data_IF_151309938108
#
_entry.id   IF_151309938108
#
_cell.length_a   1.000
_cell.length_b   1.000
_cell.length_c   1.000
_cell.angle_alpha   90.00
_cell.angle_beta   90.00
_cell.angle_gamma   90.00
#
_symmetry.space_group_name_H-M   'P 1'
#
loop_
_entity.id
_entity.type
_entity.pdbx_description
1 polymer ?
#
# COMPACT_ATOMS: atom_id res chain seq x y z
N UNK A 1 52.81 37.63 35.17
CA UNK A 1 51.87 37.18 33.94
C UNK A 1 52.74 35.32 33.78
N UNK A 2 51.38 34.69 34.16
CA UNK A 2 52.33 33.23 33.60
C UNK A 2 51.47 33.03 32.47
N UNK A 3 52.27 32.40 31.47
CA UNK A 3 51.12 31.92 29.83
C UNK A 3 51.12 30.53 30.38
N UNK A 4 49.71 30.00 30.49
CA UNK A 4 49.89 28.63 30.39
C UNK A 4 49.81 27.92 28.41
N UNK A 5 50.66 26.91 28.45
CA UNK A 5 50.53 26.37 27.17
C UNK A 5 49.59 25.86 26.37
N UNK A 6 49.47 26.95 25.63
CA UNK A 6 48.21 25.54 24.53
C UNK A 6 48.44 24.73 24.68
N UNK A 7 46.91 23.47 24.88
CA UNK A 7 47.29 22.14 24.70
C UNK A 7 47.44 21.84 22.99
N UNK A 8 47.98 20.80 22.99
CA UNK A 8 48.59 20.39 22.20
C UNK A 8 47.38 19.85 20.71
N UNK A 9 47.85 19.91 19.62
CA UNK A 9 46.41 19.51 18.81
C UNK A 9 46.39 17.85 18.85
N UNK A 10 45.37 17.43 19.15
CA UNK A 10 45.32 15.54 19.23
C UNK A 10 45.77 14.87 18.05
N UNK A 11 46.73 14.05 18.62
CA UNK A 11 46.84 13.23 17.15
C UNK A 11 46.48 12.23 16.21
N UNK A 12 46.89 12.56 14.80
CA UNK A 12 46.00 11.90 13.80
C UNK A 12 45.59 10.44 14.59
N UNK A 13 46.10 9.48 15.32
CA UNK A 13 46.07 8.84 15.22
C UNK A 13 44.35 8.84 16.04
N UNK A 14 44.36 9.69 16.91
CA UNK A 14 42.91 9.83 17.88
C UNK A 14 42.10 10.17 17.13
N UNK A 15 41.68 10.92 16.05
CA UNK A 15 41.20 11.37 15.10
C UNK A 15 40.85 10.72 14.33
N UNK A 16 41.47 9.50 13.38
CA UNK A 16 40.77 7.97 13.09
C UNK A 16 40.25 7.41 13.43
N UNK A 17 40.46 7.15 14.86
CA UNK A 17 39.37 6.08 16.09
C UNK A 17 38.53 7.34 16.23
N UNK A 18 38.34 8.47 16.42
CA UNK A 18 37.00 8.71 16.47
C UNK A 18 35.81 8.80 15.26
N UNK A 19 36.41 9.24 14.05
CA UNK A 19 35.77 8.67 12.55
C UNK A 19 35.35 7.80 12.18
N UNK A 20 36.44 6.87 12.67
CA UNK A 20 35.65 5.14 12.62
C UNK A 20 34.46 4.55 13.31
N UNK A 21 34.55 5.21 15.21
CA UNK A 21 33.74 5.07 15.49
C UNK A 21 32.82 5.25 15.31
N UNK A 22 32.60 6.93 15.12
CA UNK A 22 31.33 7.57 14.57
C UNK A 22 30.71 6.83 13.34
N UNK A 23 31.94 6.49 12.36
CA UNK A 23 31.02 5.71 11.20
C UNK A 23 30.23 4.30 11.26
N UNK A 24 31.34 3.47 12.32
CA UNK A 24 30.35 2.50 12.94
C UNK A 24 29.37 2.86 14.18
N UNK A 25 28.61 3.75 14.67
CA UNK A 25 27.69 4.21 15.39
C UNK A 25 26.69 4.63 14.33
N UNK A 26 26.98 5.34 13.44
CA UNK A 26 26.27 5.82 12.15
C UNK A 26 25.67 4.57 11.65
N UNK A 27 26.35 4.04 11.08
CA UNK A 27 25.79 2.73 10.42
C UNK A 27 25.38 1.48 11.59
N UNK A 28 25.52 2.00 13.07
CA UNK A 28 24.73 0.59 13.83
C UNK A 28 23.48 1.33 14.20
N UNK A 29 23.72 2.89 14.47
CA UNK A 29 22.22 2.96 13.97
C UNK A 29 21.24 3.16 12.98
N UNK A 30 21.64 3.04 11.81
CA UNK A 30 20.92 2.77 10.75
C UNK A 30 20.54 1.53 10.67
N UNK A 31 21.09 0.46 10.78
CA UNK A 31 21.40 -0.95 11.15
C UNK A 31 20.10 -1.18 12.32
N UNK A 32 19.54 -0.83 13.34
CA UNK A 32 18.59 -0.62 14.06
C UNK A 32 17.55 -0.31 13.96
N UNK A 33 17.44 0.72 13.18
CA UNK A 33 16.38 2.11 13.04
C UNK A 33 15.32 0.76 11.81
N UNK A 34 14.00 1.31 11.73
CA UNK A 34 12.96 0.71 10.72
C UNK A 34 13.67 1.32 9.60
N UNK A 35 14.28 1.97 9.29
CA UNK A 35 14.76 1.93 7.59
C UNK A 35 15.84 0.84 7.53
N UNK A 36 16.35 -0.15 8.28
CA UNK A 36 16.46 -1.43 7.83
C UNK A 36 15.73 -2.32 6.95
N UNK A 37 14.46 -2.37 7.71
CA UNK A 37 13.20 -2.99 7.06
C UNK A 37 12.99 -2.38 5.74
N UNK A 38 13.03 -1.20 5.81
CA UNK A 38 12.43 -0.63 4.04
C UNK A 38 13.58 -0.91 2.93
N UNK A 39 15.01 -0.64 4.29
CA UNK A 39 15.96 -0.90 3.36
C UNK A 39 15.66 -2.42 2.18
N UNK A 40 15.54 -3.53 3.49
CA UNK A 40 15.78 -4.91 3.40
C UNK A 40 14.65 -5.30 2.26
N UNK A 41 13.05 -4.85 2.25
CA UNK A 41 12.29 -4.56 1.35
C UNK A 41 12.26 -4.18 -0.11
N UNK A 42 13.03 -2.77 -0.04
CA UNK A 42 13.66 -2.25 -1.36
C UNK A 42 14.55 -3.43 -2.11
N UNK A 43 15.33 -3.89 -1.29
CA UNK A 43 16.55 -4.88 -1.97
C UNK A 43 15.81 -6.36 -2.18
N UNK A 44 14.95 -6.63 -1.80
CA UNK A 44 14.32 -8.01 -2.45
C UNK A 44 13.39 -7.31 -3.53
N UNK A 45 12.46 -6.24 -3.49
CA UNK A 45 12.08 -6.16 -4.52
C UNK A 45 13.27 -5.79 -5.88
N UNK A 46 14.23 -5.20 -5.94
CA UNK A 46 15.39 -5.19 -6.98
C UNK A 46 15.65 -6.64 -7.27
N UNK A 47 16.36 -7.57 -6.57
CA UNK A 47 16.10 -8.68 -6.62
C UNK A 47 15.27 -9.43 -7.28
N UNK A 48 13.86 -9.66 -6.66
CA UNK A 48 13.00 -9.99 -7.55
C UNK A 48 12.63 -9.52 -8.71
N UNK A 49 12.95 -8.05 -9.16
CA UNK A 49 12.85 -7.28 -10.53
C UNK A 49 14.14 -8.06 -11.55
N UNK A 50 15.16 -8.08 -11.03
CA UNK A 50 16.54 -8.44 -11.87
C UNK A 50 16.62 -10.33 -11.82
N UNK A 51 15.95 -11.32 -11.59
CA UNK A 51 15.45 -12.48 -11.21
C UNK A 51 14.30 -12.85 -12.22
N UNK A 52 13.51 -12.18 -12.13
CA UNK A 52 11.81 -12.35 -13.48
C UNK A 52 12.55 -11.76 -14.32
N UNK A 53 13.71 -10.13 -14.44
CA UNK A 53 13.94 -9.91 -16.00
C UNK A 53 15.11 -10.56 -16.61
N UNK A 54 15.74 -11.75 -15.79
CA UNK A 54 16.26 -12.85 -16.72
C UNK A 54 15.69 -14.18 -16.81
N UNK A 55 14.44 -14.63 -15.92
CA UNK A 55 14.03 -15.73 -16.11
C UNK A 55 12.98 -15.33 -17.00
N UNK A 56 12.33 -14.76 -17.48
CA UNK A 56 11.07 -14.26 -18.44
C UNK A 56 11.52 -12.98 -19.26
N UNK A 57 11.57 -13.48 -20.41
CA UNK A 57 12.16 -12.68 -21.69
C UNK A 57 10.94 -11.45 -21.88
N UNK A 58 9.32 -12.05 -21.41
CA UNK A 58 7.68 -11.59 -21.27
C UNK A 58 7.85 -10.60 -20.24
N UNK A 59 8.99 -10.46 -19.00
CA UNK A 59 8.69 -9.70 -18.00
C UNK A 59 9.03 -8.39 -18.52
N UNK A 60 10.08 -8.05 -19.10
CA UNK A 60 10.79 -6.76 -19.61
C UNK A 60 9.67 -6.16 -20.55
N UNK A 61 8.48 -6.33 -21.08
CA UNK A 61 7.91 -6.08 -22.06
C UNK A 61 7.13 -5.16 -22.08
N UNK A 62 7.04 -3.88 -22.50
CA UNK A 62 6.27 -2.93 -22.10
C UNK A 62 4.75 -2.97 -22.06
N UNK A 63 4.30 -3.89 -22.83
CA UNK A 63 2.73 -4.61 -22.60
C UNK A 63 2.75 -4.98 -21.02
N UNK A 64 3.63 -5.91 -20.75
CA UNK A 64 3.74 -6.43 -18.94
C UNK A 64 3.88 -5.30 -18.03
N UNK A 65 4.93 -4.35 -18.44
CA UNK A 65 5.03 -3.08 -17.80
C UNK A 65 4.18 -2.51 -17.31
N UNK A 66 3.41 -1.80 -18.08
CA UNK A 66 1.95 -0.98 -18.52
C UNK A 66 0.58 -2.13 -17.42
N UNK A 67 0.77 -3.29 -17.69
CA UNK A 67 -0.48 -3.90 -16.78
C UNK A 67 0.29 -4.00 -15.23
N UNK A 68 1.66 -4.16 -14.90
CA UNK A 68 1.87 -3.99 -13.68
C UNK A 68 1.77 -2.85 -12.74
N UNK A 69 1.60 -1.63 -13.61
CA UNK A 69 1.73 -0.26 -13.67
C UNK A 69 0.37 -0.04 -12.91
N UNK A 70 -0.53 -0.59 -13.80
CA UNK A 70 -2.15 -0.63 -13.89
C UNK A 70 -2.57 -1.49 -12.61
N UNK A 71 -2.20 -2.57 -12.41
CA UNK A 71 -2.77 -3.40 -11.06
C UNK A 71 -2.43 -2.39 -9.96
N UNK A 72 -0.85 -1.97 -9.78
CA UNK A 72 -0.20 -1.60 -9.24
C UNK A 72 -1.26 0.22 -8.46
N UNK A 73 -1.67 0.70 -9.64
CA UNK A 73 -2.28 2.20 -9.51
C UNK A 73 -3.78 1.71 -8.63
N UNK A 74 -4.37 0.87 -9.08
CA UNK A 74 -5.57 -0.05 -8.16
C UNK A 74 -5.46 -0.23 -7.02
N UNK A 75 -4.31 -1.06 -6.90
CA UNK A 75 -4.14 -1.23 -5.23
C UNK A 75 -3.49 -0.51 -4.49
N UNK A 76 -2.84 1.08 -5.01
CA UNK A 76 -2.49 1.92 -4.33
C UNK A 76 -3.90 3.49 -3.90
N UNK A 77 -4.48 3.03 -4.80
CA UNK A 77 -5.92 3.65 -4.90
C UNK A 77 -6.56 2.74 -3.65
N UNK A 78 -6.37 1.27 -3.50
CA UNK A 78 -7.11 1.35 -2.36
C UNK A 78 -6.70 0.67 -0.71
N UNK A 79 -5.11 0.87 -0.91
CA UNK A 79 -4.46 1.57 -0.02
C UNK A 79 -4.54 2.62 0.62
N UNK A 80 -4.81 3.39 -0.09
CA UNK A 80 -4.85 4.92 0.10
C UNK A 80 -6.18 4.73 0.98
N UNK A 81 -7.40 4.28 0.62
CA UNK A 81 -8.82 4.18 0.90
C UNK A 81 -9.03 3.21 2.17
N UNK A 82 -8.27 2.16 2.47
CA UNK A 82 -7.98 1.79 3.48
C UNK A 82 -7.54 2.10 4.68
N UNK A 83 -6.29 3.25 4.66
CA UNK A 83 -5.63 3.51 5.80
C UNK A 83 -6.52 4.81 6.29
N UNK A 84 -7.50 5.38 5.63
CA UNK A 84 -8.45 6.13 5.87
C UNK A 84 -9.72 5.53 7.11
N UNK A 85 -9.87 4.17 6.79
CA UNK A 85 -10.91 3.12 7.62
C UNK A 85 -9.88 2.84 8.56
N UNK A 86 -8.38 2.74 8.53
CA UNK A 86 -6.96 2.08 9.78
C UNK A 86 -7.46 3.15 10.84
N UNK A 87 -7.31 4.44 10.32
CA UNK A 87 -7.12 5.91 11.08
C UNK A 87 -8.14 6.17 11.93
N UNK A 88 -9.65 5.48 11.26
CA UNK A 88 -10.42 5.63 12.49
C UNK A 88 -10.73 4.31 13.64
N UNK A 89 -9.41 3.64 13.00
CA UNK A 89 -9.57 2.71 14.51
C UNK A 89 -10.53 1.11 13.64
N UNK A 90 -10.78 1.24 12.40
CA UNK A 90 -12.07 -0.03 11.83
C UNK A 90 -10.64 -0.54 10.99
N UNK A 91 -11.49 -1.52 10.67
CA UNK A 91 -10.65 -2.57 9.06
C UNK A 91 -11.94 -3.30 8.93
N UNK A 92 -11.49 -2.63 7.58
CA UNK A 92 -12.32 -3.28 6.44
C UNK A 92 -12.28 -4.07 5.53
N UNK A 93 -12.53 -5.46 6.01
CA UNK A 93 -12.26 -6.61 4.90
C UNK A 93 -13.25 -6.72 3.44
N UNK A 94 -14.02 -5.66 3.10
CA UNK A 94 -14.86 -5.86 2.18
C UNK A 94 -14.18 -5.13 0.60
N UNK A 95 -13.26 -4.24 0.80
CA UNK A 95 -12.53 -3.55 0.11
C UNK A 95 -12.67 -4.26 -1.25
N UNK A 96 -11.79 -5.58 -1.08
CA UNK A 96 -11.46 -6.17 -2.55
C UNK A 96 -13.04 -6.92 -3.20
N UNK A 97 -14.34 -7.14 -2.29
CA UNK A 97 -15.13 -7.79 -2.96
C UNK A 97 -15.99 -6.71 -3.48
N UNK A 98 -15.93 -5.51 -2.82
CA UNK A 98 -16.43 -4.54 -3.13
C UNK A 98 -16.03 -3.85 -4.68
N UNK A 99 -14.86 -3.88 -5.04
CA UNK A 99 -13.78 -3.51 -6.05
C UNK A 99 -14.59 -4.42 -7.22
N UNK A 100 -14.67 -5.56 -6.69
CA UNK A 100 -15.61 -7.08 -7.71
C UNK A 100 -16.52 -6.75 -8.47
N UNK A 101 -17.28 -6.66 -7.18
CA UNK A 101 -18.90 -6.32 -7.40
C UNK A 101 -19.22 -5.07 -8.43
N UNK A 102 -18.37 -3.84 -7.76
CA UNK A 102 -18.48 -2.60 -8.58
C UNK A 102 -18.05 -2.78 -9.83
N UNK A 103 -17.19 -3.38 -10.38
CA UNK A 103 -16.88 -4.10 -11.71
C UNK A 103 -17.31 -5.24 -12.55
N UNK A 104 -18.22 -5.90 -11.61
CA UNK A 104 -19.20 -6.73 -12.47
C UNK A 104 -20.65 -5.78 -13.07
N UNK A 105 -20.89 -5.06 -11.96
CA UNK A 105 -22.13 -4.21 -12.24
C UNK A 105 -22.02 -2.81 -12.86
N UNK A 106 -20.74 -2.48 -13.59
CA UNK A 106 -19.84 -1.83 -14.41
C UNK A 106 -20.11 -2.66 -15.64
N UNK A 107 -19.16 -3.26 -15.70
CA UNK A 107 -19.53 -5.07 -16.60
C UNK A 107 -21.09 -5.16 -17.42
N UNK A 108 -22.10 -5.01 -16.45
CA UNK A 108 -23.79 -6.00 -16.83
C UNK A 108 -23.88 -4.32 -17.39
N UNK A 109 -23.99 -2.84 -17.14
CA UNK A 109 -24.21 -1.96 -17.51
C UNK A 109 -23.83 -1.60 -19.10
N UNK A 110 -22.56 -1.93 -19.23
CA UNK A 110 -21.87 -1.62 -20.76
C UNK A 110 -22.18 -2.82 -21.59
N UNK A 111 -22.49 -4.35 -20.83
CA UNK A 111 -22.61 -5.36 -21.94
C UNK A 111 -24.12 -5.73 -22.36
N UNK A 112 -24.89 -6.10 -20.77
CA UNK A 112 -26.49 -6.15 -20.92
C UNK A 112 -27.33 -5.11 -21.49
N UNK A 113 -27.01 -3.90 -20.90
CA UNK A 113 -28.11 -2.24 -21.05
C UNK A 113 -27.17 -1.86 -22.21
N UNK A 114 -26.05 -1.92 -23.27
CA UNK A 114 -25.47 -1.40 -23.88
C UNK A 114 -25.14 0.01 -23.81
N UNK A 115 -24.73 0.68 -22.62
CA UNK A 115 -24.87 2.30 -22.11
C UNK A 115 -23.41 2.32 -22.18
N UNK A 116 -22.88 3.44 -22.43
CA UNK A 116 -21.70 4.13 -22.70
C UNK A 116 -21.15 4.10 -21.42
N UNK A 117 -19.76 4.18 -21.60
CA UNK A 117 -18.20 3.79 -20.36
C UNK A 117 -18.71 5.11 -19.35
N UNK A 118 -19.38 6.15 -19.43
CA UNK A 118 -19.48 7.15 -18.61
C UNK A 118 -20.74 6.70 -17.81
N UNK A 119 -21.39 5.88 -18.09
CA UNK A 119 -22.29 5.55 -17.26
C UNK A 119 -21.97 4.45 -16.46
N UNK A 120 -21.75 3.74 -17.14
CA UNK A 120 -20.52 2.60 -16.16
C UNK A 120 -19.99 2.92 -15.05
N UNK A 121 -18.93 4.05 -15.18
CA UNK A 121 -18.37 4.99 -14.17
C UNK A 121 -19.03 5.02 -13.16
N UNK A 122 -20.39 6.05 -13.12
CA UNK A 122 -21.46 6.58 -12.62
C UNK A 122 -21.47 5.33 -11.64
N UNK A 123 -21.93 3.99 -12.24
CA UNK A 123 -22.79 2.81 -11.60
C UNK A 123 -21.94 2.22 -11.01
N UNK A 124 -20.19 2.02 -11.44
CA UNK A 124 -19.61 1.90 -10.00
C UNK A 124 -19.41 2.75 -8.99
N UNK A 125 -19.34 4.32 -8.96
CA UNK A 125 -19.61 5.00 -8.07
C UNK A 125 -20.59 5.13 -7.27
N UNK A 126 -21.97 4.97 -8.06
CA UNK A 126 -23.25 4.95 -7.16
C UNK A 126 -22.87 3.57 -6.27
N UNK A 127 -22.82 2.12 -6.46
CA UNK A 127 -22.65 0.93 -5.86
C UNK A 127 -21.41 0.78 -5.07
N UNK A 128 -20.52 1.55 -5.46
CA UNK A 128 -19.39 1.67 -4.16
C UNK A 128 -19.37 2.65 -2.89
N UNK A 129 -20.61 3.70 -3.46
CA UNK A 129 -21.05 4.37 -2.71
C UNK A 129 -21.81 4.19 -1.45
N UNK A 130 -23.14 3.33 -2.31
CA UNK A 130 -24.27 2.28 -1.43
C UNK A 130 -23.82 1.43 -0.59
N UNK A 131 -23.28 0.58 -1.30
CA UNK A 131 -22.43 -0.33 -0.38
C UNK A 131 -21.56 0.16 1.15
N UNK A 132 -20.42 1.36 0.80
CA UNK A 132 -20.01 2.03 1.90
C UNK A 132 -21.31 2.40 2.95
N UNK A 133 -21.90 3.03 2.26
CA UNK A 133 -22.85 4.14 3.41
C UNK A 133 -23.38 2.88 4.26
N UNK A 134 -24.18 1.75 3.94
CA UNK A 134 -24.45 0.68 4.64
C UNK A 134 -23.78 0.31 5.25
N UNK A 135 -22.40 0.22 5.23
CA UNK A 135 -21.03 -0.72 6.45
C UNK A 135 -20.82 0.44 7.22
N UNK A 136 -20.88 1.61 6.72
CA UNK A 136 -20.65 2.98 7.53
C UNK A 136 -22.06 3.19 8.55
N UNK A 137 -23.08 3.00 8.27
CA UNK A 137 -24.39 3.32 8.96
C UNK A 137 -24.44 2.23 10.22
N UNK A 138 -24.20 0.77 9.37
CA UNK A 138 -24.08 -0.30 10.42
C UNK A 138 -22.93 -0.15 11.84
N UNK A 139 -21.81 0.69 11.22
CA UNK A 139 -20.67 0.71 12.33
C UNK A 139 -21.05 1.95 13.27
N UNK A 140 -21.51 3.01 12.29
CA UNK A 140 -21.57 4.59 13.09
C UNK A 140 -22.93 4.49 13.98
N UNK A 141 -24.03 3.67 13.31
CA UNK A 141 -25.12 4.23 14.37
C UNK A 141 -25.53 2.75 14.99
N UNK A 142 -25.74 1.62 14.32
CA UNK A 142 -25.89 0.52 15.11
C UNK A 142 -24.56 -0.12 15.95
N UNK A 143 -23.50 0.63 15.84
CA UNK A 143 -22.01 0.55 17.03
C UNK A 143 -21.94 -0.98 16.77
N UNK A 144 -22.34 -1.73 15.64
CA UNK A 144 -21.80 -3.05 15.41
C UNK A 144 -20.14 -2.87 14.95
N UNK A 145 -19.10 -3.82 15.75
CA UNK A 145 -18.21 -3.97 15.26
C UNK A 145 -17.46 -3.96 13.74
N UNK A 146 -16.65 -3.35 12.99
CA UNK A 146 -16.40 -2.68 11.72
C UNK A 146 -15.76 -4.04 11.24
N UNK A 147 -14.80 -4.98 12.13
CA UNK A 147 -14.79 -6.52 11.46
C UNK A 147 -15.95 -7.30 11.03
N UNK A 148 -17.13 -7.28 12.09
CA UNK A 148 -18.19 -7.74 12.28
C UNK A 148 -18.87 -7.38 10.80
N UNK A 149 -19.54 -6.16 10.67
CA UNK A 149 -20.53 -5.51 9.56
C UNK A 149 -19.78 -5.97 8.16
N UNK A 150 -18.16 -5.50 7.92
CA UNK A 150 -17.05 -5.83 6.69
C UNK A 150 -17.35 -6.92 6.39
N UNK A 151 -17.18 -8.23 7.37
CA UNK A 151 -16.93 -9.66 6.87
C UNK A 151 -18.61 -10.00 6.13
N UNK A 152 -19.64 -9.42 7.24
CA UNK A 152 -20.89 -9.85 6.40
C UNK A 152 -21.38 -8.72 4.99
N UNK A 153 -20.10 -7.96 4.93
CA UNK A 153 -20.97 -7.26 3.62
C UNK A 153 -20.14 -7.91 2.48
N UNK A 154 -18.57 -8.14 2.99
CA UNK A 154 -18.01 -8.90 1.73
C UNK A 154 -18.32 -10.36 1.43
N UNK A 155 -19.48 -11.21 2.34
CA UNK A 155 -19.91 -12.39 2.04
C UNK A 155 -20.98 -12.02 1.05
N UNK A 156 -21.77 -11.45 1.50
CA UNK A 156 -22.83 -10.37 0.69
C UNK A 156 -22.68 -10.33 -1.11
N UNK A 157 -21.55 -9.03 -0.69
CA UNK A 157 -21.13 -8.87 -2.17
C UNK A 157 -20.21 -9.86 -3.05
N UNK A 158 -19.95 -11.07 -1.92
CA UNK A 158 -19.14 -11.65 -2.76
C UNK A 158 -20.29 -13.02 -3.71
N UNK A 159 -21.16 -12.93 -2.58
CA UNK A 159 -22.20 -13.69 -3.64
C UNK A 159 -23.28 -13.16 -4.43
N UNK A 160 -23.43 -11.70 -4.24
CA UNK A 160 -23.95 -10.89 -5.38
C UNK A 160 -23.28 -10.94 -6.67
N UNK A 161 -21.97 -10.92 -6.60
CA UNK A 161 -21.61 -11.15 -7.95
C UNK A 161 -21.14 -12.07 -8.66
N UNK A 162 -21.63 -13.62 -7.70
CA UNK A 162 -21.85 -14.53 -8.78
C UNK A 162 -22.60 -15.00 -9.20
N UNK A 163 -23.94 -14.17 -8.66
CA UNK A 163 -25.57 -14.70 -9.20
C UNK A 163 -26.03 -13.50 -10.25
N UNK A 164 -25.11 -12.40 -10.41
CA UNK A 164 -25.49 -11.53 -11.42
C UNK A 164 -23.89 -11.82 -12.77
#
# INVERSE_FOLDING_TARGET
MSQTPNPLPPAEPALSMERERSVAALLGKIFHSGARQKLLAFASLIVLIAFFGIASPQFMQVDNLVSILQATAVNGVLAIASTFVIITGGIDLSVGTLMTFCAVMTGVVLTNWGMPLFVGILAALFFGALCGSISGILIAKLRIPPFIATLGMMMLLKGLSLVI
#
